data_IF_060799626175
#
_entry.id   IF_060799626175
#
_cell.length_a   1.000
_cell.length_b   1.000
_cell.length_c   1.000
_cell.angle_alpha   90.00
_cell.angle_beta   90.00
_cell.angle_gamma   90.00
#
_symmetry.space_group_name_H-M   'P 1'
#
loop_
_entity.id
_entity.type
_entity.pdbx_description
1 polymer ?
#
# COMPACT_ATOMS: atom_id res chain seq x y z
N UNK A 1 24.46 -4.62 -11.21
CA UNK A 1 23.08 -5.43 -11.46
C UNK A 1 22.94 -5.44 -9.65
N UNK A 2 21.78 -5.19 -8.99
CA UNK A 2 21.36 -5.44 -8.05
C UNK A 2 21.47 -6.95 -7.70
N UNK A 3 22.33 -7.59 -6.40
CA UNK A 3 21.67 -8.58 -5.88
C UNK A 3 20.17 -8.89 -5.39
N UNK A 4 19.51 -9.75 -5.31
CA UNK A 4 18.47 -10.02 -4.98
C UNK A 4 18.80 -9.75 -3.20
N UNK A 5 17.87 -8.84 -2.88
CA UNK A 5 17.37 -8.88 -1.49
C UNK A 5 16.60 -9.93 -0.80
N UNK A 6 17.36 -10.41 -0.15
CA UNK A 6 16.79 -12.16 0.36
C UNK A 6 15.97 -11.36 1.80
N UNK A 7 16.37 -10.04 2.20
CA UNK A 7 15.94 -9.34 3.55
C UNK A 7 14.66 -8.77 3.05
N UNK A 8 14.53 -8.29 1.84
CA UNK A 8 12.98 -7.55 1.25
C UNK A 8 12.06 -8.32 0.90
N UNK A 9 12.39 -9.63 0.12
CA UNK A 9 11.38 -11.11 0.38
C UNK A 9 11.13 -11.75 0.82
N UNK A 10 11.50 -11.67 2.53
CA UNK A 10 11.14 -12.58 3.28
C UNK A 10 10.27 -11.49 3.87
N UNK A 11 10.55 -10.08 4.10
CA UNK A 11 9.53 -9.31 4.77
C UNK A 11 8.17 -9.24 3.74
N UNK A 12 8.25 -9.39 2.54
CA UNK A 12 7.10 -9.38 1.67
C UNK A 12 6.06 -10.60 1.88
N UNK A 13 7.12 -11.77 1.41
CA UNK A 13 6.41 -12.83 1.73
C UNK A 13 6.01 -13.09 3.21
N UNK A 14 6.55 -13.11 4.40
CA UNK A 14 5.84 -13.00 5.97
C UNK A 14 4.41 -11.68 5.83
N UNK A 15 4.61 -10.89 5.23
CA UNK A 15 3.79 -10.04 5.18
C UNK A 15 2.11 -10.30 4.28
N UNK A 16 2.24 -10.98 3.24
CA UNK A 16 1.76 -11.70 2.97
C UNK A 16 0.61 -12.53 3.39
N UNK A 17 1.70 -13.72 3.56
CA UNK A 17 1.08 -15.00 4.68
C UNK A 17 0.40 -14.27 5.90
N UNK A 18 0.82 -13.69 6.43
CA UNK A 18 0.24 -12.67 7.83
C UNK A 18 -1.28 -12.10 7.49
N UNK A 19 -1.44 -11.36 5.75
CA UNK A 19 -2.24 -11.04 4.86
C UNK A 19 -3.48 -12.01 5.18
N UNK A 20 -2.66 -12.50 4.23
CA UNK A 20 -3.85 -14.09 3.87
C UNK A 20 -4.64 -14.73 5.39
N UNK A 21 -3.53 -14.99 6.20
CA UNK A 21 -4.52 -15.58 6.97
C UNK A 21 -5.43 -15.12 7.88
N UNK A 22 -5.48 -13.37 8.20
CA UNK A 22 -6.43 -12.48 8.49
C UNK A 22 -7.42 -12.60 7.74
N UNK A 23 -7.22 -12.67 6.38
CA UNK A 23 -8.67 -12.38 5.23
C UNK A 23 -9.37 -13.38 5.77
N UNK A 24 -8.51 -14.77 5.44
CA UNK A 24 -9.31 -16.18 5.65
C UNK A 24 -9.84 -16.54 6.99
N UNK A 25 -9.65 -15.58 8.07
CA UNK A 25 -9.85 -15.92 9.54
C UNK A 25 -11.34 -15.26 9.58
N UNK A 26 -11.41 -13.85 8.99
CA UNK A 26 -12.27 -12.87 9.50
C UNK A 26 -12.38 -11.79 8.32
N UNK A 27 -13.39 -12.01 7.08
CA UNK A 27 -13.73 -11.62 6.03
C UNK A 27 -14.01 -10.51 5.96
N UNK A 28 -13.91 -9.57 7.05
CA UNK A 28 -14.35 -8.74 7.41
C UNK A 28 -13.75 -7.38 6.71
N UNK A 29 -14.69 -6.39 6.18
CA UNK A 29 -13.38 -4.97 5.88
C UNK A 29 -12.78 -4.80 6.75
N UNK A 30 -13.27 -4.49 8.01
CA UNK A 30 -12.30 -3.67 9.25
C UNK A 30 -12.26 -4.72 10.52
N UNK A 31 -11.20 -5.57 9.88
CA UNK A 31 -10.78 -6.29 10.64
C UNK A 31 -9.39 -6.02 11.70
N UNK A 32 -9.48 -5.96 13.06
CA UNK A 32 -8.36 -5.23 12.92
C UNK A 32 -6.81 -5.73 13.44
N UNK A 33 -6.68 -7.23 12.96
CA UNK A 33 -5.76 -7.49 12.75
C UNK A 33 -4.76 -7.25 11.55
N UNK A 34 -5.57 -7.01 10.50
CA UNK A 34 -5.17 -6.64 9.62
C UNK A 34 -4.86 -5.08 9.17
N UNK A 35 -5.65 -4.60 10.04
CA UNK A 35 -5.46 -3.13 10.25
C UNK A 35 -4.33 -2.62 11.20
N UNK A 36 -3.84 -3.59 12.03
CA UNK A 36 -2.39 -3.83 12.95
C UNK A 36 -1.63 -4.07 12.09
N UNK A 37 -1.82 -4.90 10.90
CA UNK A 37 -0.80 -5.47 10.15
C UNK A 37 -0.36 -3.97 8.91
N UNK A 38 -1.32 -3.32 8.22
CA UNK A 38 -0.96 -2.48 7.77
C UNK A 38 -0.35 -1.56 8.15
N UNK A 39 -0.88 -1.02 9.54
CA UNK A 39 -0.32 0.11 10.57
C UNK A 39 1.29 0.29 10.56
N UNK A 40 1.48 -1.46 10.96
CA UNK A 40 3.17 -2.00 11.45
C UNK A 40 3.89 -1.87 10.05
N UNK A 41 3.77 -2.35 8.93
CA UNK A 41 3.95 -2.76 7.37
C UNK A 41 4.09 -1.34 6.64
N UNK A 42 2.77 -0.59 6.72
CA UNK A 42 3.18 0.30 5.33
C UNK A 42 3.29 1.68 5.80
N UNK A 43 4.29 2.29 5.40
CA UNK A 43 4.87 3.68 5.84
C UNK A 43 3.81 4.94 5.26
N UNK A 44 2.71 4.66 6.08
CA UNK A 44 1.64 5.38 5.79
C UNK A 44 1.93 7.30 5.81
N UNK A 45 2.76 7.40 7.02
CA UNK A 45 2.84 8.93 6.86
C UNK A 45 4.02 9.90 5.62
N UNK A 46 4.64 8.58 4.91
CA UNK A 46 5.48 9.27 3.64
C UNK A 46 4.36 9.02 2.66
N UNK A 47 3.67 8.24 2.44
CA UNK A 47 2.89 7.66 1.36
C UNK A 47 1.86 9.27 1.13
N UNK A 48 1.34 9.53 2.76
CA UNK A 48 0.57 10.64 3.24
C UNK A 48 0.95 12.03 2.79
N UNK A 49 2.67 11.72 2.99
CA UNK A 49 3.29 13.35 2.53
C UNK A 49 3.32 13.32 1.00
N UNK A 50 3.88 12.66 0.31
CA UNK A 50 3.76 12.16 -1.29
C UNK A 50 2.37 12.41 -2.15
N UNK A 51 1.51 12.19 -1.55
CA UNK A 51 0.21 12.03 -2.11
C UNK A 51 0.01 14.01 -2.03
N UNK A 52 0.00 14.48 -1.08
CA UNK A 52 -0.11 15.58 -0.95
C UNK A 52 0.76 16.49 -1.87
N UNK A 53 2.06 16.19 -2.17
CA UNK A 53 3.30 16.74 -2.85
C UNK A 53 3.96 18.03 -2.30
N UNK A 54 2.92 19.01 -3.14
CA UNK A 54 3.72 20.63 -2.66
C UNK A 54 3.01 21.13 -1.41
N UNK A 55 1.79 20.59 -1.48
CA UNK A 55 0.73 20.74 0.18
C UNK A 55 1.32 20.44 0.94
N UNK A 56 1.69 18.88 1.36
CA UNK A 56 2.16 18.57 2.20
C UNK A 56 2.98 19.50 3.79
N UNK A 57 3.49 20.40 2.98
CA UNK A 57 4.41 21.28 3.88
C UNK A 57 3.09 22.77 4.52
N UNK A 58 2.22 23.02 4.48
CA UNK A 58 0.93 23.57 4.30
C UNK A 58 0.07 23.26 4.72
N UNK A 59 -0.12 22.04 5.34
CA UNK A 59 -0.95 21.30 6.55
C UNK A 59 0.23 21.03 7.94
N UNK A 60 -1.20 21.19 8.89
CA UNK A 60 -0.51 20.82 10.39
C UNK A 60 -0.08 19.17 10.55
N UNK A 61 0.75 19.25 11.40
CA UNK A 61 1.46 17.92 11.84
C UNK A 61 -0.12 17.10 11.97
N UNK A 62 -0.52 17.38 12.56
CA UNK A 62 -2.26 16.50 13.48
C UNK A 62 -3.02 16.40 11.99
N UNK A 63 -3.42 17.37 11.09
CA UNK A 63 -3.87 17.16 9.83
C UNK A 63 -2.91 16.07 8.91
N UNK A 64 -2.09 16.19 8.56
CA UNK A 64 -1.15 14.91 8.10
C UNK A 64 -1.26 13.87 8.79
N UNK A 65 -1.83 13.52 10.47
CA UNK A 65 -1.37 12.21 10.76
C UNK A 65 -3.19 11.98 10.90
N UNK A 66 -3.98 12.62 10.70
CA UNK A 66 -5.65 12.42 10.43
C UNK A 66 -5.59 11.82 9.30
N UNK A 67 -4.88 12.86 8.01
CA UNK A 67 -5.17 12.27 6.83
C UNK A 67 -4.21 10.67 6.45
N UNK A 68 -3.09 10.70 7.07
CA UNK A 68 -2.43 8.74 7.31
C UNK A 68 -3.24 7.72 7.74
N UNK A 69 -4.01 8.17 8.70
CA UNK A 69 -4.96 7.46 9.16
C UNK A 69 -5.89 6.98 8.13
N UNK A 70 -6.85 8.19 7.39
CA UNK A 70 -7.84 8.29 6.82
C UNK A 70 -7.09 6.99 5.52
N UNK A 71 -5.70 7.28 5.02
CA UNK A 71 -4.90 6.67 3.70
C UNK A 71 -5.27 4.96 4.53
N UNK A 72 -4.80 4.51 5.46
CA UNK A 72 -5.02 3.01 6.57
C UNK A 72 -6.23 2.59 5.87
N UNK A 73 -7.28 3.08 6.09
CA UNK A 73 -8.72 2.53 5.81
C UNK A 73 -9.02 2.82 4.16
N UNK A 74 -8.46 3.12 3.89
CA UNK A 74 -8.83 3.25 2.12
C UNK A 74 -7.98 2.00 1.71
N UNK A 75 -6.76 1.79 2.27
CA UNK A 75 -5.81 0.78 2.19
C UNK A 75 -6.22 -0.53 2.10
N UNK A 76 -7.32 -0.43 3.52
CA UNK A 76 -8.10 -1.80 4.10
C UNK A 76 -8.99 -1.98 3.04
N UNK A 77 -9.83 -0.85 2.62
CA UNK A 77 -10.59 -1.46 1.81
C UNK A 77 -10.41 -1.51 -0.03
N UNK A 78 -9.26 -0.97 0.47
CA UNK A 78 -8.53 -1.96 -1.39
C UNK A 78 -8.06 -2.99 -1.55
N UNK A 79 -7.26 -3.57 -0.47
CA UNK A 79 -6.59 -4.80 0.13
C UNK A 79 -8.16 -5.79 -0.11
N UNK A 80 -9.42 -5.58 0.62
CA UNK A 80 -10.55 -5.90 0.86
C UNK A 80 -11.35 -6.09 -0.15
N UNK A 81 -11.54 -5.19 -1.17
CA UNK A 81 -12.23 -5.45 -1.85
C UNK A 81 -11.49 -6.09 -3.83
N UNK A 82 -10.12 -5.93 -3.62
CA UNK A 82 -9.41 -7.09 -4.58
C UNK A 82 -9.14 -8.07 -4.26
N UNK A 83 -9.04 -9.09 -3.50
CA UNK A 83 -8.50 -10.25 -2.16
C UNK A 83 -10.13 -11.00 -2.30
N UNK A 84 -11.32 -10.26 -2.41
CA UNK A 84 -12.24 -10.76 -2.07
C UNK A 84 -12.76 -12.20 -3.13
N UNK A 85 -13.01 -12.93 -2.35
CA UNK A 85 -13.48 -14.04 -3.06
C UNK A 85 -12.90 -15.93 -3.33
N UNK A 86 -11.93 -15.92 -2.43
CA UNK A 86 -11.25 -17.16 -2.15
C UNK A 86 -10.78 -17.45 -0.73
N UNK A 87 -11.07 -18.94 0.01
CA UNK A 87 -10.53 -19.53 1.20
C UNK A 87 -8.92 -19.52 0.72
N UNK A 88 -8.80 -19.64 -0.61
CA UNK A 88 -7.34 -19.87 -0.67
C UNK A 88 -6.25 -18.89 -1.60
N UNK A 89 -5.92 -18.10 -0.63
CA UNK A 89 -5.19 -16.91 -1.32
C UNK A 89 -3.25 -17.58 -0.82
N UNK A 90 -3.00 -17.30 -1.77
CA UNK A 90 -0.98 -17.53 -1.52
C UNK A 90 -0.82 -16.55 -2.61
N UNK A 91 0.39 -16.20 -2.23
CA UNK A 91 2.03 -15.80 -3.47
C UNK A 91 3.00 -16.16 -3.71
N UNK A 92 3.48 -16.00 -4.73
CA UNK A 92 4.76 -16.42 -4.78
C UNK A 92 5.81 -15.20 -5.26
N UNK A 93 6.77 -15.52 -4.75
CA UNK A 93 7.65 -13.90 -4.73
C UNK A 93 8.46 -14.75 -5.81
N UNK A 94 8.54 -13.34 -7.19
CA UNK A 94 9.27 -13.85 -8.48
C UNK A 94 10.58 -13.73 -8.58
N UNK A 95 10.92 -12.32 -7.94
CA UNK A 95 12.25 -11.62 -7.89
C UNK A 95 12.21 -10.28 -7.36
N UNK A 96 13.65 -9.70 -6.55
CA UNK A 96 13.95 -8.38 -6.21
C UNK A 96 15.38 -7.89 -6.58
N UNK A 97 14.97 -6.76 -6.23
CA UNK A 97 16.66 -5.94 -7.28
C UNK A 97 16.63 -4.32 -5.89
N UNK A 98 17.61 -3.78 -5.82
CA UNK A 98 17.76 -2.96 -4.97
C UNK A 98 18.03 -2.15 -5.84
N UNK A 99 17.26 -0.80 -5.77
CA UNK A 99 17.72 0.41 -6.22
C UNK A 99 18.40 1.34 -5.86
N UNK A 100 18.76 1.04 -4.15
CA UNK A 100 19.97 1.48 -3.49
C UNK A 100 19.86 0.99 -2.36
N UNK A 101 20.25 1.59 -1.54
CA UNK A 101 20.94 0.47 -0.41
C UNK A 101 19.76 0.90 0.87
N UNK A 102 18.43 1.55 0.42
CA UNK A 102 17.13 1.88 1.20
C UNK A 102 16.07 1.60 0.72
N UNK A 103 16.26 1.05 -0.64
CA UNK A 103 15.02 1.07 -1.20
C UNK A 103 15.15 -0.35 -2.18
N UNK A 104 13.87 -1.22 -2.16
CA UNK A 104 14.26 -2.43 -2.98
C UNK A 104 12.90 -2.77 -3.69
N UNK A 105 12.48 -2.96 -4.75
CA UNK A 105 11.53 -3.45 -5.16
C UNK A 105 11.38 -5.20 -5.44
N UNK A 106 10.29 -5.58 -5.02
CA UNK A 106 9.80 -7.22 -4.81
C UNK A 106 8.66 -7.33 -6.18
N UNK A 107 8.88 -8.25 -6.88
CA UNK A 107 7.68 -8.46 -7.94
C UNK A 107 7.18 -10.08 -7.10
N UNK A 108 5.59 -10.24 -7.52
CA UNK A 108 4.98 -11.17 -7.00
C UNK A 108 3.87 -11.73 -7.58
N UNK A 109 3.31 -12.75 -7.60
CA UNK A 109 2.49 -13.32 -8.50
C UNK A 109 0.79 -13.64 -6.77
N UNK A 110 0.15 -13.10 -6.98
CA UNK A 110 -0.91 -13.40 -5.69
C UNK A 110 -1.89 -14.35 -6.50
N UNK A 111 -1.81 -15.51 -6.18
CA UNK A 111 -2.94 -16.30 -6.52
C UNK A 111 -4.56 -15.97 -6.31
N UNK A 112 -5.58 -16.64 -6.79
CA UNK A 112 -6.79 -16.05 -6.35
C UNK A 112 -7.73 -17.70 -6.85
N UNK A 113 -8.54 -17.66 -6.12
CA UNK A 113 -9.57 -19.30 -6.49
C UNK A 113 -10.06 -19.21 -7.51
N UNK A 114 -10.88 -17.83 -7.53
CA UNK A 114 -12.12 -17.33 -8.76
C UNK A 114 -11.90 -16.67 -9.86
N UNK A 115 -10.23 -15.99 -9.26
CA UNK A 115 -10.04 -14.89 -10.21
C UNK A 115 -8.97 -15.07 -11.11
N UNK A 116 -7.99 -14.17 -11.84
CA UNK A 116 -7.36 -14.19 -12.51
C UNK A 116 -5.99 -14.01 -11.36
N UNK A 117 -4.86 -14.52 -11.27
CA UNK A 117 -3.73 -14.01 -10.95
C UNK A 117 -3.54 -12.89 -11.24
N UNK A 118 -3.16 -12.28 -9.37
CA UNK A 118 -2.77 -10.70 -9.47
C UNK A 118 -0.80 -11.06 -9.33
N UNK A 119 -0.56 -9.55 -10.61
CA UNK A 119 0.84 -9.74 -10.32
C UNK A 119 1.28 -7.94 -9.78
N UNK A 120 1.62 -8.38 -9.04
CA UNK A 120 1.86 -6.75 -7.71
C UNK A 120 3.21 -6.69 -7.68
N UNK A 121 4.12 -5.32 -7.72
CA UNK A 121 5.03 -5.50 -7.49
C UNK A 121 4.98 -4.26 -6.18
N UNK A 122 5.88 -4.42 -5.35
CA UNK A 122 6.50 -3.66 -4.12
C UNK A 122 7.44 -2.31 -3.85
N UNK A 123 7.12 -1.64 -3.68
CA UNK A 123 8.67 -0.80 -3.22
C UNK A 123 8.65 -1.13 -1.90
N UNK A 124 9.45 -1.21 -1.46
CA UNK A 124 10.15 -1.37 0.25
C UNK A 124 11.36 -0.69 0.35
N UNK A 125 10.86 0.63 1.72
CA UNK A 125 11.80 0.91 2.37
C UNK A 125 12.66 0.32 3.12
N UNK A 126 13.79 0.62 3.43
CA UNK A 126 14.89 -0.37 4.38
C UNK A 126 15.66 0.80 5.62
N UNK A 127 15.29 0.90 6.86
CA UNK A 127 15.39 1.84 7.47
C UNK A 127 16.38 0.74 8.53
N UNK A 128 17.94 0.58 8.52
CA UNK A 128 18.61 -0.64 9.84
C UNK A 128 18.02 -1.91 9.85
N UNK A 129 16.90 -2.47 10.68
CA UNK A 129 16.27 -3.69 10.67
C UNK A 129 14.67 -3.52 10.35
N UNK A 130 14.13 -2.35 9.82
CA UNK A 130 12.74 -1.99 9.95
C UNK A 130 12.72 -1.92 8.20
N UNK A 131 11.73 -2.65 7.74
CA UNK A 131 11.53 -2.59 6.51
C UNK A 131 9.79 -1.92 6.63
N UNK A 132 9.65 -1.32 5.75
CA UNK A 132 8.40 -0.98 5.35
C UNK A 132 7.49 -0.78 3.72
N UNK A 133 6.45 -1.06 3.16
CA UNK A 133 6.06 -0.86 2.17
C UNK A 133 5.87 0.32 2.15
N UNK A 134 6.40 1.27 0.92
CA UNK A 134 6.13 2.97 0.38
C UNK A 134 4.96 2.72 -0.50
N UNK A 135 5.13 1.83 -1.73
CA UNK A 135 4.31 2.42 -2.63
C UNK A 135 4.08 0.60 -3.20
N UNK A 136 2.55 0.29 -4.28
CA UNK A 136 2.40 -0.75 -4.66
C UNK A 136 1.84 -0.61 -6.12
N UNK A 137 2.44 -1.37 -7.30
CA UNK A 137 2.28 -1.04 -8.26
C UNK A 137 1.40 -2.75 -8.74
N UNK A 138 0.02 -2.11 -9.27
CA UNK A 138 -0.50 -3.82 -10.45
C UNK A 138 -0.22 -3.28 -11.54
N UNK A 139 0.22 -4.70 -12.35
CA UNK A 139 0.22 -4.78 -13.26
C UNK A 139 -1.05 -5.25 -14.27
N UNK A 140 -1.41 -4.31 -15.10
CA UNK A 140 -2.50 -4.32 -16.21
C UNK A 140 -2.37 -4.37 -17.62
N UNK A 141 -2.14 -5.01 -18.45
CA UNK A 141 -1.43 -5.56 -19.84
C UNK A 141 -0.41 -5.01 -20.10
N UNK A 142 0.76 -5.37 -19.05
CA UNK A 142 2.01 -4.72 -19.44
C UNK A 142 2.40 -3.52 -18.80
N UNK A 143 0.98 -2.84 -18.25
CA UNK A 143 1.95 -1.55 -17.76
C UNK A 143 1.59 -1.80 -16.05
N UNK A 144 2.94 -1.22 -15.27
CA UNK A 144 2.71 -0.80 -13.58
C UNK A 144 1.73 0.30 -13.35
N UNK A 145 0.72 0.20 -12.77
CA UNK A 145 0.37 1.27 -11.91
C UNK A 145 0.72 1.12 -11.01
N UNK A 146 1.38 2.37 -10.40
CA UNK A 146 1.42 2.89 -9.16
C UNK A 146 0.78 3.60 -8.26
N UNK A 147 0.32 2.76 -7.22
CA UNK A 147 -1.26 3.29 -6.75
C UNK A 147 -1.00 4.80 -6.10
N UNK A 148 0.30 4.45 -5.27
CA UNK A 148 0.57 6.35 -4.61
C UNK A 148 0.87 7.30 -5.54
N UNK A 149 1.37 7.54 -6.79
CA UNK A 149 1.26 8.14 -7.73
C UNK A 149 0.04 8.60 -8.24
N UNK A 150 -1.37 7.60 -8.51
CA UNK A 150 -2.47 8.07 -9.02
C UNK A 150 -3.20 8.29 -7.94
N UNK A 151 -2.90 8.21 -7.10
CA UNK A 151 -3.31 8.72 -5.69
C UNK A 151 -3.36 10.37 -5.62
N UNK A 152 -1.83 10.69 -5.67
CA UNK A 152 -1.03 12.06 -5.43
C UNK A 152 -2.17 12.68 -6.87
N UNK A 153 -2.10 12.29 -8.11
CA UNK A 153 -2.77 13.14 -8.66
C UNK A 153 -4.65 13.25 -8.50
N UNK A 154 -4.74 12.35 -7.65
CA UNK A 154 -6.46 12.66 -7.28
C UNK A 154 -6.59 13.80 -6.40
N UNK A 155 -5.49 13.63 -5.34
CA UNK A 155 -5.59 14.13 -4.28
C UNK A 155 -4.84 15.55 -4.35
N UNK A 156 -3.85 16.14 -4.92
CA UNK A 156 -3.84 17.10 -5.69
C UNK A 156 -4.94 18.02 -6.23
N UNK A 157 -5.60 17.75 -7.02
CA UNK A 157 -6.71 17.94 -7.73
C UNK A 157 -8.00 18.19 -6.79
N UNK A 158 -8.16 17.29 -5.88
CA UNK A 158 -8.99 17.31 -4.88
C UNK A 158 -8.74 18.51 -4.25
N UNK A 159 -7.61 18.86 -3.70
CA UNK A 159 -6.75 19.69 -2.47
C UNK A 159 -7.72 21.15 -2.92
N UNK A 160 -6.51 21.42 -4.40
CA UNK A 160 -6.88 22.81 -5.14
C UNK A 160 -8.60 23.07 -5.30
N UNK A 161 -9.33 22.49 -5.62
CA UNK A 161 -11.01 22.32 -5.84
C UNK A 161 -11.47 22.68 -4.80
N UNK A 162 -11.10 21.95 -3.38
CA UNK A 162 -11.68 22.21 -2.36
C UNK A 162 -10.95 23.90 -1.88
N UNK A 163 -9.88 24.16 -2.00
CA UNK A 163 -9.69 25.59 -1.91
C UNK A 163 -8.70 25.42 -0.25
N UNK A 164 -8.06 24.22 -0.01
CA UNK A 164 -6.70 23.61 0.46
C UNK A 164 -7.77 22.83 2.01
N UNK A 165 -8.89 22.42 1.45
CA UNK A 165 -9.41 21.97 2.88
C UNK A 165 -9.29 20.17 2.38
N UNK A 166 -8.42 19.82 3.59
CA UNK A 166 -8.04 18.11 3.32
C UNK A 166 -9.33 17.67 3.93
N UNK A 167 -10.27 17.95 4.55
CA UNK A 167 -11.33 16.72 5.10
C UNK A 167 -12.61 16.64 3.94
N UNK A 168 -12.25 17.83 3.23
CA UNK A 168 -13.25 17.50 1.91
C UNK A 168 -12.52 16.58 0.91
N UNK A 169 -11.06 16.46 1.13
CA UNK A 169 -10.19 15.32 0.68
C UNK A 169 -10.41 13.98 0.51
N UNK A 170 -10.57 13.86 2.09
CA UNK A 170 -10.94 12.60 2.87
C UNK A 170 -12.33 12.23 2.55
N UNK A 171 -13.05 12.99 2.27
CA UNK A 171 -14.37 12.54 1.75
C UNK A 171 -14.82 12.32 0.80
N UNK A 172 -14.16 13.00 -0.17
CA UNK A 172 -14.42 12.82 -1.62
C UNK A 172 -13.35 11.03 -2.55
N UNK A 173 -12.97 10.81 -1.50
CA UNK A 173 -11.99 9.64 -1.62
C UNK A 173 -12.22 8.83 -1.32
N UNK A 174 -13.48 8.87 -0.25
CA UNK A 174 -14.21 7.54 0.53
C UNK A 174 -13.15 6.56 1.62
N UNK A 175 -12.36 7.93 2.57
CA UNK A 175 -11.40 7.08 3.34
C UNK A 175 -11.77 7.12 4.80
N UNK A 176 -13.59 7.63 4.44
CA UNK A 176 -13.71 7.46 6.08
C UNK A 176 -14.09 6.25 6.39
#
# INVERSE_FOLDING_TARGET
MGQADEACETFIDGTLDQMFSSINRAPERDDPELRALVQANVDTLSIARFTLGKYAARVTAEDLHQYARSLNAYFLGAIHDNIQGGQDLSADVLKSFDRNQRDCIVETIIHRESESDLAVVWRVMRVGDLHQVLDIAIEQNGNKIWLAIELRAQVVDLYERSGGDLNVVIQKLGFD
#
